data_IF_258322725476
#
_entry.id   IF_258322725476
#
_cell.length_a   1.000
_cell.length_b   1.000
_cell.length_c   1.000
_cell.angle_alpha   90.00
_cell.angle_beta   90.00
_cell.angle_gamma   90.00
#
_symmetry.space_group_name_H-M   'P 1'
#
loop_
_entity.id
_entity.type
_entity.pdbx_description
1 polymer ?
#
# COMPACT_ATOMS: atom_id res chain seq x y z
N UNK A 1 -86.41 -52.73 1.26
CA UNK A 1 -85.89 -54.93 1.15
C UNK A 1 -84.67 -54.23 0.40
N UNK A 2 -83.74 -55.31 1.30
CA UNK A 2 -82.17 -55.93 1.24
C UNK A 2 -81.21 -54.86 1.03
N UNK A 3 -80.45 -54.84 2.48
CA UNK A 3 -79.17 -55.06 2.22
C UNK A 3 -78.47 -55.56 1.91
N UNK A 4 -77.29 -54.26 1.46
CA UNK A 4 -75.90 -55.64 0.99
C UNK A 4 -74.70 -54.52 2.32
N UNK A 5 -73.81 -54.58 2.82
CA UNK A 5 -72.64 -54.20 3.34
C UNK A 5 -71.75 -54.90 2.45
N UNK A 6 -70.80 -53.57 2.34
CA UNK A 6 -69.23 -54.28 2.12
C UNK A 6 -68.38 -53.69 2.65
N UNK A 7 -67.57 -54.18 3.76
CA UNK A 7 -66.90 -53.29 4.81
C UNK A 7 -65.52 -53.64 3.37
N UNK A 8 -64.67 -52.16 3.21
CA UNK A 8 -63.73 -51.90 3.12
C UNK A 8 -62.80 -51.29 3.82
N UNK A 9 -61.63 -51.76 4.48
CA UNK A 9 -60.44 -51.73 5.09
C UNK A 9 -59.61 -50.28 4.71
N UNK A 10 -59.80 -49.45 5.63
CA UNK A 10 -58.91 -48.17 5.14
C UNK A 10 -57.13 -48.42 5.45
N UNK A 11 -56.65 -47.45 4.35
CA UNK A 11 -55.10 -48.03 4.20
C UNK A 11 -54.62 -47.49 5.83
N UNK A 12 -53.44 -47.90 6.26
CA UNK A 12 -53.04 -47.64 7.74
C UNK A 12 -52.05 -46.36 6.98
N UNK A 13 -51.86 -45.43 8.04
CA UNK A 13 -51.21 -44.35 7.69
C UNK A 13 -49.27 -44.56 7.73
N UNK A 14 -48.98 -43.85 6.76
CA UNK A 14 -47.65 -44.39 6.37
C UNK A 14 -47.11 -43.12 7.40
N UNK A 15 -45.55 -43.30 7.79
CA UNK A 15 -45.10 -43.11 9.24
C UNK A 15 -44.26 -41.86 8.00
N UNK A 16 -44.68 -40.72 8.24
CA UNK A 16 -43.73 -39.11 7.66
C UNK A 16 -42.51 -39.80 8.59
N UNK A 17 -41.15 -40.09 7.58
CA UNK A 17 -39.60 -39.79 8.05
C UNK A 17 -39.92 -38.29 8.07
N UNK A 18 -39.14 -38.08 9.46
CA UNK A 18 -39.24 -36.97 9.66
C UNK A 18 -37.61 -36.25 9.21
N UNK A 19 -37.91 -35.42 7.92
CA UNK A 19 -37.03 -34.71 7.97
C UNK A 19 -36.15 -33.93 8.54
N UNK A 20 -35.08 -34.13 9.13
CA UNK A 20 -34.30 -33.30 10.20
C UNK A 20 -33.92 -31.75 9.23
N UNK A 21 -34.65 -31.50 8.75
CA UNK A 21 -34.06 -29.96 8.52
C UNK A 21 -32.72 -29.16 9.67
N UNK A 22 -31.86 -29.10 9.38
CA UNK A 22 -30.34 -29.08 10.22
C UNK A 22 -30.59 -27.50 9.65
N UNK A 23 -31.15 -26.49 10.16
CA UNK A 23 -31.01 -25.45 10.67
C UNK A 23 -29.31 -24.99 10.60
N UNK A 24 -28.98 -25.16 9.88
CA UNK A 24 -27.52 -24.43 9.47
C UNK A 24 -28.23 -22.95 9.78
N UNK A 25 -27.50 -22.98 11.24
CA UNK A 25 -27.38 -21.49 12.45
C UNK A 25 -26.78 -20.63 11.05
N UNK A 26 -27.07 -19.50 10.14
CA UNK A 26 -26.99 -18.70 9.50
C UNK A 26 -25.33 -17.97 10.28
N UNK A 27 -24.46 -18.58 9.71
CA UNK A 27 -23.39 -17.55 10.59
C UNK A 27 -23.51 -16.33 10.09
N UNK A 28 -23.34 -15.40 11.43
CA UNK A 28 -23.49 -14.01 10.62
C UNK A 28 -22.13 -13.54 10.43
N UNK A 29 -22.34 -13.00 9.29
CA UNK A 29 -21.58 -12.19 8.75
C UNK A 29 -20.37 -11.59 9.48
N UNK A 30 -19.15 -11.63 9.33
CA UNK A 30 -17.88 -10.41 10.23
C UNK A 30 -18.15 -9.27 9.17
N UNK A 31 -18.40 -8.46 10.14
CA UNK A 31 -18.26 -6.53 9.35
C UNK A 31 -16.88 -6.18 9.91
N UNK A 32 -16.18 -6.00 8.65
CA UNK A 32 -14.99 -5.32 8.93
C UNK A 32 -14.67 -3.59 8.24
N UNK A 33 -14.61 -2.66 9.39
CA UNK A 33 -14.42 -1.15 8.68
C UNK A 33 -12.47 -1.05 7.97
N UNK A 34 -12.86 -0.67 7.12
CA UNK A 34 -11.15 0.00 6.64
C UNK A 34 -11.26 1.42 6.29
N UNK A 35 -9.74 2.02 7.24
CA UNK A 35 -10.10 3.28 6.93
C UNK A 35 -8.66 3.48 6.87
N UNK A 36 -8.26 4.78 5.45
CA UNK A 36 -7.62 4.60 4.99
C UNK A 36 -7.31 6.11 4.19
N UNK A 37 -6.12 6.95 3.52
CA UNK A 37 -6.73 7.89 2.81
C UNK A 37 -5.46 8.95 2.84
N UNK A 38 -5.76 9.72 1.57
CA UNK A 38 -5.10 10.94 0.90
C UNK A 38 -3.68 10.81 0.27
N UNK A 39 -3.29 9.23 0.39
CA UNK A 39 -2.24 9.19 -0.40
C UNK A 39 -2.53 7.57 -1.13
N UNK A 40 -1.98 6.91 -1.61
CA UNK A 40 -1.36 5.49 -2.27
C UNK A 40 -1.37 4.82 -0.90
N UNK A 41 -0.27 5.30 -0.41
CA UNK A 41 0.71 4.70 0.84
C UNK A 41 -0.33 4.30 1.97
N UNK A 42 -1.58 4.62 1.67
CA UNK A 42 -2.34 4.40 3.11
C UNK A 42 -3.88 3.73 1.75
N UNK A 43 -3.93 3.48 1.09
CA UNK A 43 -5.21 3.30 0.42
C UNK A 43 -5.02 1.93 -0.06
N UNK A 44 -3.92 1.48 -0.72
CA UNK A 44 -3.09 0.26 -0.96
C UNK A 44 -3.25 -0.99 0.03
N UNK A 45 -2.37 -0.63 0.86
CA UNK A 45 -2.43 -1.77 2.36
C UNK A 45 -3.79 -1.70 2.98
N UNK A 46 -4.75 -1.02 2.94
CA UNK A 46 -6.05 -1.40 3.11
C UNK A 46 -6.41 -2.24 2.13
N UNK A 47 -6.51 -2.20 0.80
CA UNK A 47 -7.19 -3.02 0.04
C UNK A 47 -6.19 -4.23 -0.30
N UNK A 48 -5.26 -4.10 -0.14
CA UNK A 48 -4.58 -5.43 0.46
C UNK A 48 -5.10 -7.07 1.43
N UNK A 49 -5.20 -6.12 2.46
CA UNK A 49 -5.82 -6.59 3.50
C UNK A 49 -7.43 -7.23 3.18
N UNK A 50 -8.39 -6.23 1.95
CA UNK A 50 -9.52 -6.39 2.19
C UNK A 50 -9.49 -7.93 1.03
N UNK A 51 -8.52 -7.70 0.20
CA UNK A 51 -8.40 -8.71 -0.47
C UNK A 51 -8.01 -9.94 0.08
N UNK A 52 -7.38 -9.94 0.88
CA UNK A 52 -6.83 -11.29 1.74
C UNK A 52 -8.11 -12.05 2.62
N UNK A 53 -8.89 -10.50 3.40
CA UNK A 53 -9.83 -11.10 4.16
C UNK A 53 -11.25 -11.87 2.64
N UNK A 54 -11.40 -11.20 1.97
CA UNK A 54 -12.12 -11.73 0.84
C UNK A 54 -12.28 -12.65 0.40
N UNK A 55 -10.94 -13.15 -0.05
CA UNK A 55 -9.80 -14.65 -0.07
C UNK A 55 -10.32 -15.37 0.60
N UNK A 56 -10.14 -15.09 2.21
CA UNK A 56 -10.40 -16.25 3.04
C UNK A 56 -11.79 -16.59 3.63
N UNK A 57 -12.64 -15.50 3.77
CA UNK A 57 -14.08 -15.47 4.33
C UNK A 57 -15.22 -15.32 3.24
N UNK A 58 -14.95 -14.79 2.18
CA UNK A 58 -16.12 -15.13 0.97
C UNK A 58 -16.97 -14.06 1.05
N UNK A 59 -18.41 -14.77 1.64
CA UNK A 59 -19.28 -13.95 1.75
C UNK A 59 -19.62 -13.73 2.98
N UNK A 60 -19.14 -14.85 3.99
CA UNK A 60 -18.81 -14.90 5.49
C UNK A 60 -18.21 -13.21 6.26
N UNK A 61 -17.84 -12.65 5.20
CA UNK A 61 -17.24 -10.84 5.52
C UNK A 61 -17.67 -9.97 4.68
N UNK A 62 -18.50 -8.93 6.01
CA UNK A 62 -18.71 -7.72 4.57
C UNK A 62 -17.81 -6.51 5.35
N UNK A 63 -17.04 -6.06 4.25
CA UNK A 63 -16.29 -4.82 4.11
C UNK A 63 -16.76 -3.28 3.87
N UNK A 64 -17.26 -2.44 4.54
CA UNK A 64 -16.86 -1.20 4.13
C UNK A 64 -15.20 -0.08 4.17
N UNK A 65 -15.33 0.45 3.48
CA UNK A 65 -13.88 1.32 3.48
C UNK A 65 -14.52 3.20 4.29
N UNK A 66 -13.93 3.24 4.96
CA UNK A 66 -14.29 5.17 5.11
C UNK A 66 -12.92 5.70 4.78
N UNK A 67 -13.49 6.75 3.98
CA UNK A 67 -12.46 7.72 3.36
C UNK A 67 -12.66 9.07 3.69
N UNK A 68 -11.87 10.06 3.24
CA UNK A 68 -12.68 11.72 3.25
C UNK A 68 -12.86 12.01 1.87
N UNK A 69 -14.26 12.77 2.19
CA UNK A 69 -14.41 13.57 0.45
C UNK A 69 -13.54 14.32 0.32
N UNK A 70 -13.90 14.08 -1.64
CA UNK A 70 -13.41 14.67 -2.39
C UNK A 70 -11.98 14.72 -2.58
N UNK A 71 -11.35 12.72 -2.19
CA UNK A 71 -9.73 12.66 -1.69
C UNK A 71 -9.92 11.17 -2.85
N UNK A 72 -9.01 10.88 -3.12
CA UNK A 72 -8.33 9.85 -4.59
C UNK A 72 -9.05 8.40 -3.54
N UNK A 73 -9.15 8.22 -2.87
CA UNK A 73 -9.54 6.96 -2.66
C UNK A 73 -11.26 7.28 -2.48
N UNK A 74 -11.75 7.91 -2.55
CA UNK A 74 -13.45 8.32 -3.00
C UNK A 74 -13.69 7.61 -4.45
N UNK A 75 -12.59 8.00 -5.70
CA UNK A 75 -11.94 7.48 -6.98
C UNK A 75 -11.79 5.83 -6.87
N UNK A 76 -10.22 5.59 -6.45
CA UNK A 76 -10.22 4.29 -6.68
C UNK A 76 -10.53 3.20 -5.07
N UNK A 77 -11.06 3.47 -4.83
CA UNK A 77 -11.84 2.49 -3.78
C UNK A 77 -12.76 2.09 -4.88
N UNK A 78 -13.71 2.19 -5.37
CA UNK A 78 -14.99 2.24 -5.92
C UNK A 78 -14.54 1.33 -7.05
N UNK A 79 -13.35 2.07 -7.85
CA UNK A 79 -12.94 0.88 -9.35
C UNK A 79 -12.37 -0.39 -8.74
N UNK A 80 -11.89 -0.24 -7.48
CA UNK A 80 -11.47 -1.53 -7.09
C UNK A 80 -12.56 -2.65 -6.92
N UNK A 81 -14.07 -2.23 -6.90
CA UNK A 81 -15.02 -3.00 -6.47
C UNK A 81 -15.37 -3.08 -4.72
N UNK A 82 -15.04 -2.06 -3.90
CA UNK A 82 -15.03 -1.70 -3.02
C UNK A 82 -16.18 -0.83 -2.49
N UNK A 83 -17.38 -1.16 -1.38
CA UNK A 83 -18.17 0.31 -1.00
C UNK A 83 -17.44 1.22 -0.11
N UNK A 84 -17.20 2.56 -0.25
CA UNK A 84 -16.59 3.80 0.49
C UNK A 84 -17.79 4.54 1.00
N UNK A 85 -17.75 4.56 2.18
CA UNK A 85 -17.89 6.18 2.27
C UNK A 85 -17.05 7.06 2.94
N UNK A 86 -17.63 8.48 2.19
CA UNK A 86 -17.05 9.67 2.87
C UNK A 86 -17.31 10.58 4.21
N UNK A 87 -16.13 10.62 4.80
CA UNK A 87 -16.28 11.64 5.97
C UNK A 87 -15.68 13.27 5.40
N UNK A 88 -17.06 14.21 6.12
CA UNK A 88 -16.51 15.69 5.69
C UNK A 88 -14.81 16.10 6.44
N UNK A 89 -14.19 15.81 6.32
CA UNK A 89 -12.84 15.91 6.71
C UNK A 89 -12.19 17.03 5.59
N UNK A 90 -11.70 18.06 6.49
CA UNK A 90 -10.69 19.11 6.23
C UNK A 90 -9.30 18.89 6.77
N UNK A 91 -8.19 18.84 5.90
CA UNK A 91 -6.93 18.54 6.35
C UNK A 91 -6.61 19.91 7.06
N UNK A 92 -5.66 19.50 8.29
CA UNK A 92 -4.82 20.55 8.96
C UNK A 92 -4.49 21.69 7.72
N UNK A 93 -4.59 22.49 7.31
CA UNK A 93 -3.55 23.51 6.21
C UNK A 93 -2.40 24.28 7.69
N UNK A 94 -1.17 23.36 7.09
CA UNK A 94 0.17 24.10 7.52
C UNK A 94 0.31 25.43 7.41
N UNK A 95 -0.35 26.45 7.10
CA UNK A 95 -0.32 28.40 7.34
C UNK A 95 -1.42 28.33 8.60
N UNK A 96 -0.80 29.32 9.10
CA UNK A 96 -1.35 29.80 9.99
C UNK A 96 -2.69 30.72 9.65
N UNK A 97 -4.02 29.87 9.05
CA UNK A 97 -5.10 30.40 8.13
C UNK A 97 -6.08 30.58 9.43
N UNK A 98 -6.89 31.63 9.29
CA UNK A 98 -8.64 31.87 9.83
C UNK A 98 -9.44 30.97 9.91
N UNK A 99 -9.10 30.11 9.01
CA UNK A 99 -9.95 28.77 8.97
C UNK A 99 -9.47 27.64 9.66
N UNK A 100 -8.69 27.72 9.97
CA UNK A 100 -8.15 26.99 11.31
C UNK A 100 -8.98 27.05 12.63
N UNK A 101 -9.44 27.88 13.05
CA UNK A 101 -10.54 28.00 14.31
C UNK A 101 -11.73 27.16 14.08
N UNK A 102 -12.17 27.02 12.83
CA UNK A 102 -13.15 25.64 12.80
C UNK A 102 -12.58 24.38 12.86
N UNK A 103 -11.83 23.88 12.42
CA UNK A 103 -10.93 22.49 13.25
C UNK A 103 -11.68 21.82 14.40
N UNK A 104 -11.59 22.14 15.14
CA UNK A 104 -12.41 21.70 16.14
C UNK A 104 -13.80 21.05 15.81
N UNK A 105 -14.75 22.08 15.31
CA UNK A 105 -16.02 21.65 15.00
C UNK A 105 -16.04 20.74 13.77
N UNK A 106 -15.06 20.97 12.57
CA UNK A 106 -14.89 20.09 11.85
C UNK A 106 -14.51 18.62 12.34
N UNK A 107 -13.67 18.20 13.48
CA UNK A 107 -13.14 17.28 14.37
C UNK A 107 -14.29 16.41 14.85
N UNK A 108 -15.16 17.81 15.07
CA UNK A 108 -16.53 16.85 15.75
C UNK A 108 -17.13 16.08 15.17
N UNK A 109 -17.80 17.09 14.30
CA UNK A 109 -18.44 16.50 12.81
C UNK A 109 -18.14 15.20 12.76
N UNK A 110 -16.76 15.29 12.07
CA UNK A 110 -15.99 14.50 11.50
C UNK A 110 -16.04 12.93 12.35
N UNK A 111 -16.03 12.88 14.15
CA UNK A 111 -16.11 12.07 14.89
C UNK A 111 -17.83 11.18 14.36
N UNK A 112 -18.67 12.63 14.98
CA UNK A 112 -19.92 12.33 15.40
C UNK A 112 -20.06 11.49 13.29
N UNK A 113 -20.18 11.70 12.60
CA UNK A 113 -20.60 10.98 11.03
C UNK A 113 -19.82 9.52 11.55
N UNK A 114 -18.70 9.58 11.56
CA UNK A 114 -17.81 8.35 11.85
C UNK A 114 -18.80 7.55 13.35
N UNK A 115 -19.27 7.63 13.89
CA UNK A 115 -19.86 7.04 15.21
C UNK A 115 -21.21 6.60 14.15
N UNK A 116 -21.94 7.47 13.26
CA UNK A 116 -22.81 7.12 12.96
C UNK A 116 -22.90 5.84 11.84
N UNK A 117 -21.53 6.33 10.76
CA UNK A 117 -21.22 5.03 10.25
C UNK A 117 -20.99 3.55 10.75
N UNK A 118 -20.43 3.41 11.81
CA UNK A 118 -19.80 2.42 12.93
C UNK A 118 -21.07 1.80 13.30
N UNK A 119 -21.95 2.63 13.77
CA UNK A 119 -23.48 1.77 13.96
C UNK A 119 -23.98 1.41 13.34
N UNK A 120 -24.18 2.44 11.75
CA UNK A 120 -25.39 1.47 10.82
C UNK A 120 -24.87 0.43 10.25
N UNK A 121 -23.42 0.56 9.91
CA UNK A 121 -22.73 -1.05 10.10
C UNK A 121 -22.72 -2.18 10.35
N UNK A 122 -22.83 -1.33 12.13
CA UNK A 122 -22.60 -2.16 12.54
C UNK A 122 -21.53 -2.81 12.58
N UNK A 123 -20.13 -2.22 12.37
CA UNK A 123 -18.83 -3.09 12.80
C UNK A 123 -18.66 -3.83 13.97
N UNK A 124 -17.97 -5.13 13.16
CA UNK A 124 -17.52 -5.74 14.61
C UNK A 124 -15.57 -5.49 15.21
N UNK A 125 -15.28 -5.06 13.70
CA UNK A 125 -13.86 -4.04 14.09
C UNK A 125 -13.07 -3.28 12.99
N UNK A 126 -12.49 -2.35 13.39
CA UNK A 126 -12.38 -1.68 12.76
C UNK A 126 -10.53 -1.37 12.43
N UNK A 127 -10.24 -1.10 11.47
CA UNK A 127 -8.64 -0.95 11.08
C UNK A 127 -8.12 0.07 10.28
N UNK A 128 -7.42 0.84 11.04
CA UNK A 128 -6.75 2.32 10.23
C UNK A 128 -5.52 1.58 9.89
N UNK A 129 -5.42 2.56 8.53
CA UNK A 129 -4.44 2.55 7.78
C UNK A 129 -3.71 3.92 7.36
N UNK A 130 -3.69 4.81 8.46
CA UNK A 130 -3.73 5.88 8.73
C UNK A 130 -4.02 7.36 7.12
N UNK A 131 -3.32 8.34 7.16
CA UNK A 131 -4.52 9.38 6.80
C UNK A 131 -5.31 9.98 7.17
N UNK A 132 -5.86 11.21 7.15
CA UNK A 132 -6.61 11.84 7.71
C UNK A 132 -7.82 11.78 8.10
N UNK A 133 -8.63 10.45 7.23
CA UNK A 133 -9.82 10.02 7.49
C UNK A 133 -9.68 9.10 8.42
N UNK A 134 -8.63 8.22 8.81
CA UNK A 134 -8.54 7.00 9.72
C UNK A 134 -8.68 7.75 11.85
N UNK A 135 -8.13 8.81 11.11
CA UNK A 135 -8.31 9.36 13.09
C UNK A 135 -9.88 9.43 13.58
N UNK A 136 -10.62 9.84 13.01
CA UNK A 136 -11.86 10.01 13.43
C UNK A 136 -12.47 8.86 13.77
N UNK A 137 -12.41 7.91 13.01
CA UNK A 137 -12.81 6.38 12.46
C UNK A 137 -12.56 6.09 13.81
N UNK A 138 -11.22 5.56 14.02
CA UNK A 138 -10.68 4.78 14.88
C UNK A 138 -10.76 5.45 16.40
N UNK A 139 -10.82 6.58 16.73
CA UNK A 139 -11.53 7.53 17.73
C UNK A 139 -12.58 6.97 18.40
N UNK A 140 -14.08 7.30 17.04
CA UNK A 140 -15.31 7.03 17.26
C UNK A 140 -15.23 5.50 17.40
N UNK A 141 -14.64 4.80 16.92
CA UNK A 141 -14.46 3.04 17.32
C UNK A 141 -14.07 2.94 18.59
N UNK A 142 -13.04 3.36 18.97
CA UNK A 142 -12.43 2.83 20.62
C UNK A 142 -13.84 3.95 21.94
N UNK A 143 -14.05 4.93 21.30
CA UNK A 143 -15.11 5.55 22.24
C UNK A 143 -16.44 4.56 22.18
N UNK A 144 -16.79 4.13 21.09
CA UNK A 144 -17.81 2.97 21.28
C UNK A 144 -17.66 1.24 22.19
N UNK A 145 -16.08 1.34 22.45
CA UNK A 145 -15.80 0.14 22.38
C UNK A 145 -15.88 -1.19 21.00
N UNK A 146 -15.98 -0.70 20.31
CA UNK A 146 -15.63 -1.17 19.34
C UNK A 146 -13.99 -1.49 18.55
N UNK A 147 -13.61 -2.89 18.93
CA UNK A 147 -11.86 -3.24 18.52
C UNK A 147 -11.11 -2.54 17.42
N UNK A 148 -10.00 -2.04 17.92
CA UNK A 148 -9.45 -1.63 16.94
C UNK A 148 -7.79 -1.93 16.39
N UNK A 149 -7.68 -2.23 15.09
CA UNK A 149 -6.38 -2.26 14.25
C UNK A 149 -5.57 -0.97 14.25
N UNK A 150 -4.27 -0.80 14.09
CA UNK A 150 -3.81 0.12 13.46
C UNK A 150 -2.78 -0.60 12.45
N UNK A 151 -2.36 -0.24 11.74
CA UNK A 151 -1.42 -0.33 10.75
C UNK A 151 -0.47 0.84 10.36
N UNK A 152 0.67 0.68 10.98
CA UNK A 152 1.76 1.94 10.48
C UNK A 152 2.74 1.46 9.47
N UNK A 153 2.88 2.28 8.36
CA UNK A 153 3.56 1.42 7.27
C UNK A 153 5.49 2.26 7.59
N UNK A 154 5.83 2.96 7.85
CA UNK A 154 6.75 3.93 7.67
C UNK A 154 7.34 3.58 9.40
N UNK A 155 9.07 3.68 9.26
CA UNK A 155 9.94 3.10 10.41
C UNK A 155 9.95 4.45 11.23
N UNK A 156 8.44 5.57 11.13
CA UNK A 156 8.71 6.75 12.01
C UNK A 156 7.10 6.56 12.19
N UNK A 157 6.47 6.38 13.25
CA UNK A 157 5.44 6.64 13.74
C UNK A 157 4.62 7.96 13.50
N UNK A 158 3.49 7.94 12.50
CA UNK A 158 2.58 9.18 12.50
C UNK A 158 2.01 9.55 13.87
N UNK A 159 1.40 11.01 13.78
CA UNK A 159 0.88 11.21 15.07
C UNK A 159 -0.28 10.56 15.58
N UNK A 160 -1.13 10.95 14.90
CA UNK A 160 -2.47 9.89 14.69
C UNK A 160 -2.36 8.47 15.52
N UNK A 161 -1.26 8.13 14.73
CA UNK A 161 -1.43 6.73 15.46
C UNK A 161 -0.72 6.64 16.88
N UNK A 162 0.27 7.54 16.90
CA UNK A 162 0.88 7.44 18.43
C UNK A 162 -0.24 7.75 19.19
N UNK A 163 -1.29 8.81 19.43
CA UNK A 163 -2.39 8.97 20.14
C UNK A 163 -3.47 7.71 20.15
N UNK A 164 -3.72 7.35 19.19
CA UNK A 164 -4.80 6.17 18.97
C UNK A 164 -4.04 4.65 19.45
N UNK A 165 -2.70 4.57 19.31
CA UNK A 165 -2.43 3.15 19.96
C UNK A 165 -2.44 3.42 21.21
N UNK A 166 -2.70 3.95 21.99
CA UNK A 166 -3.23 3.42 23.57
C UNK A 166 -4.25 2.85 23.78
N UNK A 167 -5.37 3.08 22.74
CA UNK A 167 -6.29 2.05 23.04
C UNK A 167 -6.43 1.02 21.70
N UNK A 168 -5.58 0.86 20.64
CA UNK A 168 -5.99 0.37 19.66
C UNK A 168 -5.69 -1.51 20.77
N UNK A 169 -6.39 -2.42 20.12
CA UNK A 169 -6.26 -4.06 20.40
C UNK A 169 -4.82 -4.78 19.78
N UNK A 170 -4.67 -3.90 18.77
CA UNK A 170 -3.57 -4.35 17.72
C UNK A 170 -2.59 -3.10 17.19
N UNK A 171 -1.21 -3.57 17.15
CA UNK A 171 -0.62 -2.45 15.88
C UNK A 171 0.20 -3.28 15.12
N UNK A 172 -0.31 -2.97 14.28
CA UNK A 172 0.71 -4.04 12.94
C UNK A 172 1.83 -2.66 12.07
N UNK A 173 2.88 -3.59 12.44
CA UNK A 173 4.34 -2.22 11.86
C UNK A 173 4.86 -3.17 10.89
N UNK A 174 5.54 -2.14 10.16
CA UNK A 174 6.48 -2.91 9.12
C UNK A 174 8.06 -2.70 9.86
N UNK A 175 8.53 -2.09 10.28
CA UNK A 175 9.82 -1.84 11.00
C UNK A 175 9.81 -2.44 12.48
N UNK A 176 11.09 -2.75 12.69
CA UNK A 176 11.33 -3.10 14.19
C UNK A 176 11.96 -1.85 15.07
N UNK A 177 12.01 -1.58 16.28
CA UNK A 177 12.21 -0.66 17.14
C UNK A 177 10.66 0.21 17.13
N UNK A 178 9.64 -0.20 17.06
CA UNK A 178 8.40 0.79 17.33
C UNK A 178 8.25 0.48 18.42
N UNK A 179 8.36 -0.15 19.70
CA UNK A 179 8.18 -0.09 21.05
C UNK A 179 8.71 1.49 21.13
N UNK A 180 9.45 2.36 20.69
CA UNK A 180 9.71 3.72 21.09
C UNK A 180 8.28 4.42 21.19
N UNK A 181 7.47 3.75 20.17
CA UNK A 181 6.23 5.34 19.67
C UNK A 181 4.86 4.45 20.24
N UNK A 182 4.96 3.03 20.40
CA UNK A 182 3.62 2.13 20.69
C UNK A 182 4.01 1.13 21.84
N UNK A 183 2.80 1.18 22.87
CA UNK A 183 2.89 -0.15 23.83
C UNK A 183 3.97 -1.44 23.32
N UNK A 184 4.36 -2.20 23.77
CA UNK A 184 5.08 -3.16 22.89
C UNK A 184 4.36 -4.34 23.21
N UNK A 185 3.30 -4.31 24.10
CA UNK A 185 2.08 -5.50 24.64
C UNK A 185 1.56 -5.83 23.39
N UNK A 186 1.14 -4.81 22.55
CA UNK A 186 0.20 -4.50 21.52
C UNK A 186 1.21 -4.19 20.21
N UNK A 187 1.99 -4.61 19.99
CA UNK A 187 3.23 -4.57 18.44
C UNK A 187 3.01 -5.58 18.00
N UNK A 188 2.61 -5.79 16.65
CA UNK A 188 2.90 -6.97 15.87
C UNK A 188 3.75 -6.85 14.57
N UNK A 189 4.92 -7.21 14.24
CA UNK A 189 5.81 -7.50 13.17
C UNK A 189 4.89 -7.67 12.05
N UNK A 190 4.31 -7.19 11.12
CA UNK A 190 3.90 -7.56 9.81
C UNK A 190 3.94 -7.63 8.58
N UNK A 191 4.92 -6.44 8.15
CA UNK A 191 5.14 -5.78 6.93
C UNK A 191 3.84 -4.78 6.56
N UNK A 192 4.72 -4.21 5.37
CA UNK A 192 3.47 -3.45 4.89
C UNK A 192 2.61 -4.66 3.80
N UNK A 193 1.26 -4.54 3.64
CA UNK A 193 0.51 -5.00 2.42
C UNK A 193 0.97 -4.14 1.67
N UNK A 194 1.15 -5.28 0.42
CA UNK A 194 1.11 -4.69 -0.66
C UNK A 194 0.42 -5.79 -1.33
N UNK A 195 -0.26 -4.61 -3.24
CA UNK A 195 -1.47 -5.59 -3.81
C UNK A 195 -0.19 -6.12 -4.92
N UNK A 196 -0.78 -7.46 -5.30
CA UNK A 196 0.04 -8.07 -6.66
C UNK A 196 1.13 -9.03 -6.13
N UNK A 197 1.01 -9.80 -6.80
CA UNK A 197 1.88 -10.96 -6.46
C UNK A 197 3.90 -10.42 -6.47
N UNK A 198 4.81 -10.12 -6.24
CA UNK A 198 5.73 -10.17 -6.14
C UNK A 198 6.72 -11.35 -6.05
N UNK A 199 6.30 -12.38 -5.68
CA UNK A 199 7.01 -13.58 -5.17
C UNK A 199 7.20 -14.74 -7.02
N UNK A 200 8.06 -13.85 -7.80
CA UNK A 200 8.32 -14.68 -8.73
C UNK A 200 8.71 -15.78 -8.65
N UNK A 201 8.78 -17.23 -9.05
CA UNK A 201 9.69 -18.73 -8.83
C UNK A 201 10.42 -18.79 -9.85
N UNK A 202 10.18 -18.28 -10.66
CA UNK A 202 10.77 -17.64 -12.13
C UNK A 202 11.24 -16.63 -13.03
N UNK A 203 12.23 -16.28 -13.44
CA UNK A 203 12.50 -14.57 -13.67
C UNK A 203 12.01 -14.66 -14.91
N UNK A 204 11.03 -13.24 -15.31
CA UNK A 204 10.74 -12.96 -16.53
C UNK A 204 11.34 -12.01 -16.92
N UNK A 205 12.66 -12.13 -16.36
CA UNK A 205 13.41 -10.76 -17.16
C UNK A 205 13.63 -11.19 -19.02
N UNK A 206 13.69 -12.16 -19.65
CA UNK A 206 13.74 -12.44 -21.27
C UNK A 206 12.60 -11.42 -21.65
N UNK A 207 11.09 -11.71 -21.24
CA UNK A 207 10.15 -11.09 -21.31
C UNK A 207 9.97 -9.75 -21.18
N UNK A 208 10.68 -9.28 -20.36
CA UNK A 208 10.32 -7.84 -19.46
C UNK A 208 11.73 -6.75 -20.10
N UNK A 209 12.62 -7.20 -20.76
CA UNK A 209 13.44 -6.39 -21.87
C UNK A 209 12.92 -6.86 -23.13
N UNK A 210 12.20 -7.64 -23.57
CA UNK A 210 11.83 -7.44 -25.21
C UNK A 210 10.35 -6.46 -24.76
N UNK A 211 9.65 -6.45 -24.02
CA UNK A 211 8.19 -5.99 -23.60
C UNK A 211 9.10 -4.41 -23.62
N UNK A 212 9.68 -3.67 -22.84
CA UNK A 212 10.78 -2.97 -23.18
C UNK A 212 11.68 -2.36 -24.43
N UNK A 213 11.98 -3.30 -25.11
CA UNK A 213 12.94 -2.76 -26.53
C UNK A 213 14.01 -2.65 -25.48
N UNK A 214 14.51 -3.46 -24.67
CA UNK A 214 16.08 -3.81 -24.09
C UNK A 214 16.85 -4.65 -24.64
N UNK A 215 18.11 -4.85 -24.90
CA UNK A 215 19.02 -5.33 -24.97
C UNK A 215 19.28 -6.12 -24.04
N UNK A 216 19.84 -7.65 -23.53
CA UNK A 216 19.91 -8.52 -22.43
C UNK A 216 21.93 -8.60 -22.38
N UNK A 217 22.42 -7.60 -23.33
CA UNK A 217 23.94 -7.53 -23.28
C UNK A 217 24.26 -5.91 -22.09
N UNK A 218 23.58 -5.58 -21.68
CA UNK A 218 23.05 -4.32 -21.27
C UNK A 218 22.57 -3.59 -20.02
N UNK A 219 23.18 -3.64 -19.04
CA UNK A 219 22.50 -3.15 -17.77
C UNK A 219 21.53 -2.25 -17.77
N UNK A 220 20.49 -2.17 -16.65
CA UNK A 220 19.20 -1.36 -16.78
C UNK A 220 19.40 -0.80 -15.54
N UNK A 221 19.46 0.76 -15.49
CA UNK A 221 18.69 1.24 -14.22
C UNK A 221 17.34 1.72 -14.41
N UNK A 222 16.88 1.43 -13.65
CA UNK A 222 15.34 2.35 -13.63
C UNK A 222 15.09 3.22 -12.37
N UNK A 223 14.55 4.11 -13.24
CA UNK A 223 14.58 5.49 -12.21
C UNK A 223 12.88 6.28 -12.36
N UNK A 224 12.78 6.34 -10.50
CA UNK A 224 11.08 6.11 -10.37
C UNK A 224 10.52 6.91 -9.38
N UNK A 225 10.05 7.87 -9.58
CA UNK A 225 9.35 9.21 -9.39
C UNK A 225 8.06 8.99 -8.41
N UNK A 226 7.24 7.74 -8.46
CA UNK A 226 6.25 7.76 -8.04
C UNK A 226 5.03 8.08 -9.64
N UNK A 227 3.74 8.19 -9.63
CA UNK A 227 2.78 8.29 -10.65
C UNK A 227 2.68 9.83 -10.68
N UNK A 228 2.94 10.42 -9.63
CA UNK A 228 2.43 12.28 -10.37
C UNK A 228 3.90 12.57 -10.74
N UNK A 229 4.92 11.61 -10.66
CA UNK A 229 6.32 12.17 -11.19
C UNK A 229 6.95 13.03 -9.71
N UNK A 230 8.47 13.19 -9.99
CA UNK A 230 9.18 13.60 -9.02
C UNK A 230 10.54 14.87 -9.25
N UNK A 231 10.37 16.89 -9.30
CA UNK A 231 11.04 16.88 -9.95
C UNK A 231 12.54 16.83 -9.82
N UNK A 232 12.63 16.60 -8.39
CA UNK A 232 14.25 15.86 -8.61
C UNK A 232 14.78 15.31 -9.48
N UNK A 233 14.43 13.69 -9.64
CA UNK A 233 14.73 12.94 -10.35
C UNK A 233 14.50 12.81 -11.73
N UNK A 234 13.43 13.81 -11.87
CA UNK A 234 13.71 14.13 -13.90
C UNK A 234 14.66 15.52 -14.05
N UNK A 235 15.03 16.00 -13.11
CA UNK A 235 16.16 17.46 -13.40
C UNK A 235 17.27 16.06 -13.06
N UNK A 236 17.49 14.99 -12.26
CA UNK A 236 18.71 14.35 -12.87
C UNK A 236 18.64 13.91 -13.48
N UNK A 237 18.15 13.43 -14.11
CA UNK A 237 17.68 12.77 -15.62
C UNK A 237 18.41 13.66 -16.30
N UNK A 238 17.95 14.53 -16.52
CA UNK A 238 17.92 15.84 -17.88
C UNK A 238 19.34 16.51 -17.26
N UNK A 239 20.03 16.23 -16.48
CA UNK A 239 21.57 16.94 -15.71
C UNK A 239 22.42 15.67 -16.10
N UNK A 240 22.37 14.11 -16.46
CA UNK A 240 22.88 13.38 -16.72
C UNK A 240 22.78 13.36 -18.46
N UNK A 241 21.78 13.64 -18.98
CA UNK A 241 21.13 12.91 -20.38
C UNK A 241 21.89 14.30 -21.13
N UNK A 242 22.22 15.69 -20.60
CA UNK A 242 22.35 16.74 -21.06
C UNK A 242 24.67 16.53 -21.42
N UNK A 243 24.93 15.90 -20.62
CA UNK A 243 26.42 15.16 -20.86
C UNK A 243 26.33 14.30 -21.36
N UNK A 244 25.84 13.38 -21.73
CA UNK A 244 25.62 12.47 -22.72
C UNK A 244 26.10 12.92 -24.44
N UNK A 245 27.14 12.15 -24.74
CA UNK A 245 26.81 12.25 -26.50
C UNK A 245 25.61 11.23 -27.31
N UNK A 246 25.63 10.54 -27.89
CA UNK A 246 24.33 10.15 -29.00
C UNK A 246 23.59 8.76 -28.11
N UNK A 247 24.60 8.31 -27.04
CA UNK A 247 24.16 6.69 -26.79
C UNK A 247 24.66 7.05 -25.14
N UNK A 248 23.57 6.45 -24.55
CA UNK A 248 23.45 6.04 -22.82
C UNK A 248 24.64 5.07 -22.63
N UNK A 249 25.59 4.68 -21.62
CA UNK A 249 26.20 3.80 -21.28
C UNK A 249 25.56 2.66 -20.46
N UNK A 250 24.60 2.80 -20.60
CA UNK A 250 23.31 2.08 -20.09
C UNK A 250 22.26 2.06 -20.27
N UNK A 251 21.01 1.10 -20.23
CA UNK A 251 19.89 1.12 -20.25
C UNK A 251 19.08 1.94 -18.97
N UNK A 252 17.87 2.67 -19.71
CA UNK A 252 17.39 3.07 -18.40
C UNK A 252 15.85 3.23 -18.54
N UNK A 253 15.29 3.01 -17.45
CA UNK A 253 13.73 2.94 -17.47
C UNK A 253 13.21 3.92 -16.52
N UNK A 254 12.84 5.20 -17.46
CA UNK A 254 12.61 6.98 -16.85
C UNK A 254 10.99 6.85 -16.79
N UNK A 255 10.40 6.82 -15.46
CA UNK A 255 9.19 7.12 -15.70
C UNK A 255 8.72 8.52 -14.60
N UNK A 256 8.36 9.45 -15.56
CA UNK A 256 7.97 10.34 -15.29
C UNK A 256 7.69 11.38 -14.78
N UNK A 257 6.14 10.58 -14.70
CA UNK A 257 5.42 10.65 -13.64
C UNK A 257 4.56 11.99 -14.54
N UNK A 258 2.91 12.11 -14.78
CA UNK A 258 2.34 12.39 -15.53
C UNK A 258 2.31 14.30 -15.49
N UNK A 259 2.57 14.35 -14.67
CA UNK A 259 2.71 16.50 -14.41
C UNK A 259 4.13 16.67 -15.68
N UNK A 260 4.77 15.69 -15.58
CA UNK A 260 6.15 15.74 -16.29
C UNK A 260 6.55 15.17 -17.63
N UNK A 261 5.85 14.57 -17.66
CA UNK A 261 5.73 13.92 -19.17
C UNK A 261 6.04 14.32 -20.32
N UNK A 262 5.48 15.04 -20.77
CA UNK A 262 5.28 16.41 -21.89
C UNK A 262 6.79 17.30 -21.98
N UNK A 263 7.32 17.77 -21.10
CA UNK A 263 8.79 18.58 -20.40
C UNK A 263 9.67 17.51 -20.83
N UNK A 264 9.45 16.41 -20.49
CA UNK A 264 10.65 16.05 -20.13
C UNK A 264 10.86 14.88 -21.75
N UNK A 265 9.51 14.65 -22.10
CA UNK A 265 9.09 14.22 -23.77
C UNK A 265 10.37 14.97 -24.60
N UNK A 266 9.57 16.82 -24.48
CA UNK A 266 10.05 17.54 -25.26
C UNK A 266 11.73 17.75 -25.48
N UNK A 267 12.16 17.53 -24.08
CA UNK A 267 13.32 17.50 -23.85
C UNK A 267 14.84 16.30 -24.20
N UNK A 268 13.66 15.41 -24.48
CA UNK A 268 14.61 13.68 -25.15
C UNK A 268 14.50 14.17 -26.86
N UNK A 269 13.58 14.83 -26.83
CA UNK A 269 13.45 15.13 -28.70
C UNK A 269 14.44 16.19 -29.09
N UNK A 270 14.93 16.90 -27.34
CA UNK A 270 15.90 18.25 -28.52
C UNK A 270 17.17 17.58 -27.90
N UNK A 271 17.24 16.42 -26.94
CA UNK A 271 18.75 15.82 -26.69
C UNK A 271 18.44 14.35 -27.49
N UNK A 272 19.13 13.81 -28.32
CA UNK A 272 18.10 12.69 -28.88
C UNK A 272 19.53 11.56 -27.88
N UNK A 273 19.21 10.83 -27.24
CA UNK A 273 20.28 9.89 -26.69
C UNK A 273 19.65 8.33 -26.65
N UNK A 274 20.05 7.44 -27.24
CA UNK A 274 20.01 6.29 -27.78
C UNK A 274 19.76 5.72 -25.72
N UNK A 275 19.17 4.48 -25.90
CA UNK A 275 19.24 3.20 -24.87
C UNK A 275 18.20 4.38 -23.59
N UNK A 276 17.24 4.82 -23.48
CA UNK A 276 16.66 5.67 -22.80
C UNK A 276 14.94 5.11 -23.40
N UNK A 277 14.63 5.03 -22.14
CA UNK A 277 12.59 4.17 -22.30
C UNK A 277 12.36 5.66 -21.61
N UNK A 278 11.57 6.18 -21.98
CA UNK A 278 10.45 7.15 -21.01
C UNK A 278 9.43 7.04 -21.31
N UNK A 279 8.51 7.44 -19.79
CA UNK A 279 6.64 7.10 -19.59
C UNK A 279 6.45 7.99 -18.91
N UNK A 280 5.10 7.91 -19.15
CA UNK A 280 4.36 9.00 -18.09
C UNK A 280 4.40 7.90 -16.86
N UNK A 281 3.89 6.72 -16.79
CA UNK A 281 3.48 5.80 -15.91
C UNK A 281 3.95 4.28 -16.94
N UNK A 282 4.98 3.74 -15.98
CA UNK A 282 5.34 2.08 -15.94
C UNK A 282 3.78 1.26 -15.69
N UNK A 283 3.57 0.78 -16.27
CA UNK A 283 1.99 -0.16 -16.15
C UNK A 283 2.13 -1.78 -15.95
N UNK A 284 3.43 -1.97 -16.50
CA UNK A 284 4.06 -3.20 -15.89
C UNK A 284 4.96 -2.96 -14.88
N UNK A 285 4.60 -2.80 -13.98
CA UNK A 285 6.05 -2.53 -12.90
C UNK A 285 6.27 -3.95 -12.35
N UNK A 286 5.59 -5.02 -12.75
CA UNK A 286 6.62 -6.37 -12.34
C UNK A 286 7.60 -6.85 -13.22
N UNK A 287 7.12 -6.32 -15.03
CA UNK A 287 8.69 -6.48 -16.30
C UNK A 287 9.75 -5.30 -15.32
N UNK A 288 8.91 -4.09 -15.07
CA UNK A 288 10.28 -3.09 -14.94
C UNK A 288 10.97 -3.53 -13.99
N UNK A 289 10.62 -4.23 -12.81
CA UNK A 289 11.42 -4.79 -11.51
C UNK A 289 12.67 -5.86 -12.18
N UNK A 290 11.60 -6.65 -12.88
CA UNK A 290 12.64 -7.94 -13.28
C UNK A 290 13.57 -7.07 -14.91
N UNK A 291 13.68 -6.28 -15.38
CA UNK A 291 14.45 -5.81 -16.56
C UNK A 291 15.78 -5.02 -15.40
N UNK A 292 15.16 -4.13 -14.64
CA UNK A 292 16.04 -3.61 -13.69
C UNK A 292 17.41 -4.78 -13.27
N UNK A 293 18.21 -3.96 -13.38
CA UNK A 293 19.48 -4.22 -12.72
C UNK A 293 19.80 -3.42 -10.93
N UNK A 294 19.75 -2.05 -11.19
CA UNK A 294 19.74 -0.80 -10.21
C UNK A 294 18.52 -0.39 -10.08
N UNK A 295 17.94 0.42 -9.17
CA UNK A 295 16.50 1.25 -9.49
C UNK A 295 17.39 2.48 -8.23
N UNK A 296 16.63 3.69 -9.17
CA UNK A 296 16.72 4.99 -8.22
C UNK A 296 15.32 5.23 -8.04
N UNK A 297 15.20 5.60 -6.47
CA UNK A 297 13.50 5.91 -6.27
C UNK A 297 13.41 6.71 -4.80
N UNK A 298 12.00 7.09 -4.85
CA UNK A 298 12.17 7.56 -3.89
C UNK A 298 11.80 6.36 -2.46
N UNK A 299 11.63 6.67 -1.14
CA UNK A 299 11.58 5.81 -0.09
C UNK A 299 10.43 6.07 0.58
N UNK A 300 8.77 5.86 -0.34
CA UNK A 300 7.93 5.88 0.60
C UNK A 300 7.45 4.11 0.82
N UNK A 301 6.56 4.42 1.90
CA UNK A 301 6.72 3.35 2.52
C UNK A 301 6.09 1.74 1.83
N UNK A 302 5.37 1.99 0.60
CA UNK A 302 5.04 0.56 -0.36
C UNK A 302 6.25 0.32 -1.02
N UNK A 303 6.74 1.67 -1.67
CA UNK A 303 7.89 1.40 -2.85
C UNK A 303 9.45 0.70 -2.01
N UNK A 304 9.46 0.68 -0.85
CA UNK A 304 10.48 0.21 -0.30
C UNK A 304 9.92 -0.91 0.05
N UNK A 305 8.98 -1.67 0.62
CA UNK A 305 8.58 -2.70 1.02
C UNK A 305 8.59 -3.50 -0.53
N UNK A 306 7.68 -3.15 -1.60
CA UNK A 306 8.22 -3.46 -2.92
C UNK A 306 9.97 -3.84 -3.22
N UNK A 307 9.74 -3.19 -3.05
CA UNK A 307 11.89 -3.39 -3.45
C UNK A 307 12.20 -4.06 -2.43
N UNK A 308 11.86 -4.40 -1.33
CA UNK A 308 12.43 -5.82 -0.29
C UNK A 308 11.88 -6.72 -0.95
N UNK A 309 10.97 -6.62 -1.41
CA UNK A 309 10.08 -8.18 -1.95
C UNK A 309 10.75 -8.62 -3.09
N UNK A 310 11.09 -8.06 -4.24
CA UNK A 310 12.18 -8.30 -5.29
C UNK A 310 13.30 -8.08 -5.42
N UNK A 311 13.77 -7.63 -4.27
CA UNK A 311 15.27 -8.08 -4.07
C UNK A 311 16.15 -6.98 -4.92
N UNK A 312 15.93 -5.63 -5.37
CA UNK A 312 16.47 -5.12 -6.29
C UNK A 312 17.72 -3.99 -5.43
N UNK A 313 18.64 -4.11 -5.66
CA UNK A 313 19.77 -2.81 -5.26
C UNK A 313 19.03 -1.51 -5.75
N UNK A 314 19.27 -0.74 -4.32
CA UNK A 314 18.19 -0.08 -4.73
C UNK A 314 19.02 1.81 -3.76
N UNK A 315 18.90 2.99 -4.99
CA UNK A 315 19.31 4.18 -4.17
C UNK A 315 18.23 4.59 -4.12
N UNK A 316 17.66 5.07 -3.09
CA UNK A 316 17.13 5.73 -2.37
C UNK A 316 17.45 7.63 -2.45
N UNK A 317 16.35 8.27 -2.87
CA UNK A 317 16.29 9.89 -3.14
C UNK A 317 14.90 9.93 -2.22
N UNK A 318 15.26 10.10 -0.64
CA UNK A 318 13.98 10.42 0.04
C UNK A 318 13.69 12.00 -0.39
N UNK A 319 12.27 12.39 -0.21
CA UNK A 319 11.53 13.52 -0.61
C UNK A 319 11.95 14.37 0.58
N UNK A 320 12.09 15.56 0.54
CA UNK A 320 11.85 16.57 2.00
C UNK A 320 10.96 17.22 2.19
N UNK A 321 10.02 16.80 1.16
CA UNK A 321 8.61 17.58 1.16
C UNK A 321 7.39 16.49 1.76
N UNK A 322 7.53 15.47 2.61
CA UNK A 322 7.02 14.78 3.57
C UNK A 322 6.69 15.13 4.81
N UNK A 323 6.04 14.46 5.75
CA UNK A 323 5.18 14.75 6.45
C UNK A 323 6.34 13.81 7.93
N UNK A 324 6.79 14.74 8.78
CA UNK A 324 7.52 14.27 9.55
C UNK A 324 9.07 13.32 9.08
N UNK A 325 9.53 13.72 8.18
CA UNK A 325 10.81 13.27 7.16
C UNK A 325 10.45 12.01 6.69
N UNK A 326 9.52 11.24 7.21
CA UNK A 326 9.49 9.79 7.29
C UNK A 326 9.94 9.26 6.08
N UNK A 327 10.27 9.78 4.91
CA UNK A 327 10.87 9.06 3.59
C UNK A 327 12.58 8.74 3.83
N UNK A 328 12.97 9.92 4.42
CA UNK A 328 14.66 10.02 5.18
C UNK A 328 14.65 8.57 5.90
N UNK A 329 13.77 8.83 6.59
CA UNK A 329 13.65 7.65 8.10
C UNK A 329 13.72 6.54 7.37
N UNK A 330 13.00 6.15 6.51
CA UNK A 330 12.59 4.89 5.63
C UNK A 330 13.74 4.37 5.02
N UNK A 331 14.31 5.17 4.46
CA UNK A 331 16.28 4.99 3.63
C UNK A 331 16.99 4.85 4.36
N UNK A 332 17.13 5.98 5.67
CA UNK A 332 18.20 5.40 6.82
C UNK A 332 17.87 4.21 7.48
N UNK A 333 16.64 3.59 7.43
CA UNK A 333 16.76 2.04 8.29
C UNK A 333 17.11 0.92 7.12
N UNK A 334 17.12 0.96 5.86
CA UNK A 334 18.00 0.24 4.76
C UNK A 334 19.31 -0.02 4.92
N UNK A 335 19.68 1.99 5.24
CA UNK A 335 20.86 1.73 4.55
C UNK A 335 21.67 1.26 5.88
N UNK A 336 21.16 1.46 7.34
CA UNK A 336 21.75 0.76 8.15
C UNK A 336 21.62 -0.55 9.00
N UNK A 337 20.91 -1.51 7.95
CA UNK A 337 21.19 -2.97 7.20
C UNK A 337 21.96 -3.22 6.38
N UNK A 338 23.08 -2.19 5.58
CA UNK A 338 23.68 -2.05 4.13
C UNK A 338 22.77 -2.57 3.30
N UNK A 339 21.59 -2.58 3.30
CA UNK A 339 20.37 -3.24 2.29
C UNK A 339 19.81 -1.85 1.39
N UNK A 340 20.58 -0.80 1.16
CA UNK A 340 20.26 0.30 0.05
C UNK A 340 21.25 1.38 0.54
N UNK A 341 21.14 2.11 -0.73
CA UNK A 341 22.20 3.42 -0.60
C UNK A 341 20.78 4.44 -0.92
N UNK A 342 21.65 5.49 -0.20
CA UNK A 342 20.68 6.84 0.16
C UNK A 342 21.84 8.15 -0.82
N UNK A 343 21.00 8.93 -1.24
CA UNK A 343 21.44 10.09 -1.87
C UNK A 343 20.69 11.09 -1.10
N UNK A 344 20.51 12.25 -0.65
CA UNK A 344 20.02 13.48 -0.40
C UNK A 344 19.28 14.03 -0.89
N UNK A 345 18.21 14.60 -1.46
CA UNK A 345 17.42 15.25 -2.33
C UNK A 345 18.14 16.08 -3.24
N UNK A 346 19.00 16.98 -2.57
CA UNK A 346 20.07 18.39 -2.56
C UNK A 346 20.81 17.52 -3.53
N UNK A 347 21.62 16.63 -3.46
CA UNK A 347 22.26 16.13 -4.35
C UNK A 347 22.11 15.22 -5.18
N UNK A 348 21.15 14.88 -5.25
CA UNK A 348 20.49 13.98 -6.46
C UNK A 348 20.77 14.55 -7.73
N UNK A 349 20.48 15.34 -7.83
CA UNK A 349 20.71 16.30 -9.50
C UNK A 349 21.92 16.08 -9.78
N UNK A 350 23.03 16.24 -9.08
CA UNK A 350 24.57 16.36 -9.64
C UNK A 350 24.99 14.94 -9.25
N UNK A 351 24.89 13.80 -8.86
CA UNK A 351 25.02 12.59 -8.35
C UNK A 351 24.96 11.29 -8.50
N UNK A 352 22.81 11.53 -8.64
CA UNK A 352 22.32 10.74 -8.29
C UNK A 352 22.42 9.13 -9.30
N UNK A 353 22.70 9.83 -10.56
CA UNK A 353 23.19 8.68 -12.25
C UNK A 353 24.52 7.90 -11.58
N UNK A 354 25.43 9.28 -11.38
CA UNK A 354 27.15 8.26 -11.05
C UNK A 354 26.54 7.35 -10.25
N UNK A 355 26.03 7.96 -9.13
CA UNK A 355 26.40 6.62 -8.29
C UNK A 355 25.32 5.35 -8.08
N UNK A 356 24.31 5.62 -9.19
CA UNK A 356 23.61 4.32 -9.88
C UNK A 356 24.90 3.62 -10.75
N UNK A 357 25.42 4.59 -11.67
CA UNK A 357 27.03 3.28 -12.84
C UNK A 357 28.27 2.62 -11.62
N UNK A 358 28.36 3.62 -10.87
CA UNK A 358 29.42 3.17 -9.54
C UNK A 358 28.86 2.02 -8.98
N UNK A 359 27.38 2.10 -8.54
CA UNK A 359 27.09 0.53 -8.24
C UNK A 359 27.10 -0.19 -8.86
N UNK A 360 26.67 -0.37 -10.29
CA UNK A 360 26.67 -0.98 -11.23
C UNK A 360 28.38 -2.24 -11.52
N UNK A 361 29.13 -1.13 -11.54
CA UNK A 361 30.47 -1.11 -11.75
C UNK A 361 30.94 -2.26 -10.54
N UNK A 362 30.41 -2.18 -9.38
CA UNK A 362 30.51 -3.11 -7.92
C UNK A 362 29.89 -4.52 -7.94
N UNK A 363 29.71 -5.53 -8.54
CA UNK A 363 29.05 -6.73 -8.56
C UNK A 363 29.11 -7.02 -7.41
N UNK A 364 30.54 -7.17 -6.21
CA UNK A 364 30.40 -7.70 -4.72
C UNK A 364 29.14 -6.63 -4.15
N UNK A 365 29.10 -5.38 -4.23
CA UNK A 365 28.27 -4.55 -3.73
C UNK A 365 26.92 -4.81 -3.98
N UNK A 366 26.29 -5.06 -5.27
CA UNK A 366 25.07 -5.29 -6.12
C UNK A 366 24.35 -6.31 -5.13
N UNK A 367 25.05 -7.39 -5.24
CA UNK A 367 24.74 -9.20 -4.63
C UNK A 367 24.80 -8.86 -3.06
N UNK A 368 25.67 -8.00 -2.66
CA UNK A 368 25.23 -8.02 -0.86
C UNK A 368 24.40 -7.46 -1.03
N UNK A 369 23.68 -5.85 -1.46
CA UNK A 369 22.71 -5.05 -1.55
C UNK A 369 21.27 -5.78 -1.92
N UNK A 370 21.16 -6.41 -2.73
CA UNK A 370 20.46 -7.36 -3.23
C UNK A 370 19.80 -8.32 -2.27
N UNK A 371 20.99 -9.61 -1.54
CA UNK A 371 20.75 -9.94 -0.82
C UNK A 371 20.39 -9.47 1.25
N UNK A 372 20.81 -8.16 1.22
CA UNK A 372 20.23 -7.99 2.30
C UNK A 372 18.73 -6.70 2.15
N UNK A 373 18.42 -6.55 1.07
CA UNK A 373 17.36 -5.72 0.62
C UNK A 373 16.09 -6.93 0.40
N UNK A 374 16.42 -8.10 -0.06
CA UNK A 374 15.65 -9.51 -0.14
C UNK A 374 15.26 -10.24 1.40
N UNK A 375 16.17 -10.14 2.44
CA UNK A 375 15.83 -10.10 3.41
C UNK A 375 15.02 -9.76 4.48
N UNK A 376 14.66 -8.07 4.12
CA UNK A 376 13.95 -7.63 4.66
C UNK A 376 12.35 -7.65 4.43
N UNK A 377 11.95 -8.33 3.21
CA UNK A 377 10.70 -8.59 2.54
C UNK A 377 9.67 -9.41 3.26
N UNK A 378 8.87 -8.97 2.85
CA UNK A 378 7.54 -9.94 4.03
C UNK A 378 6.53 -9.99 2.90
N UNK A 379 6.29 -11.42 2.07
CA UNK A 379 5.79 -11.28 1.15
C UNK A 379 4.05 -11.62 1.53
N UNK A 380 3.88 -12.02 2.98
CA UNK A 380 2.66 -12.29 3.55
C UNK A 380 2.22 -11.30 4.70
N UNK A 381 2.36 -10.18 4.50
CA UNK A 381 2.17 -8.99 5.29
C UNK A 381 0.46 -9.24 5.40
N UNK A 382 -0.22 -8.88 4.33
CA UNK A 382 -1.66 -8.82 4.12
C UNK A 382 -2.28 -9.74 4.64
N UNK A 383 -1.38 -10.97 5.10
CA UNK A 383 -2.51 -12.16 5.71
C UNK A 383 -1.95 -12.32 6.89
N UNK A 384 -0.89 -11.55 7.56
CA UNK A 384 -0.34 -11.28 8.96
C UNK A 384 -1.69 -10.22 9.24
N UNK A 385 -1.54 -8.95 8.42
CA UNK A 385 -2.47 -7.95 9.49
C UNK A 385 -3.99 -8.55 9.36
N UNK A 386 -4.31 -9.20 8.44
CA UNK A 386 -5.59 -9.98 8.72
C UNK A 386 -5.78 -10.89 9.65
N UNK A 387 -4.79 -11.58 9.86
CA UNK A 387 -4.33 -12.46 11.15
C UNK A 387 -4.99 -11.70 12.53
N UNK A 388 -3.90 -10.35 12.26
CA UNK A 388 -4.75 -9.61 13.56
C UNK A 388 -5.75 -8.88 13.67
N UNK A 389 -6.63 -9.04 12.69
CA UNK A 389 -8.07 -8.17 12.22
C UNK A 389 -9.14 -9.52 13.31
N UNK A 390 -9.00 -10.49 13.13
CA UNK A 390 -9.28 -11.72 13.06
C UNK A 390 -9.15 -12.10 14.66
N UNK A 391 -8.34 -11.74 15.18
CA UNK A 391 -8.05 -11.91 16.89
C UNK A 391 -8.40 -11.15 17.28
N UNK A 392 -9.34 -10.21 16.83
CA UNK A 392 -10.21 -8.57 17.91
C UNK A 392 -11.34 -8.81 17.23
N UNK A 393 -11.94 -9.81 16.58
CA UNK A 393 -13.89 -9.29 16.09
C UNK A 393 -14.16 -10.26 17.02
#
# INVERSE_FOLDING_TARGET
MKICRCDAAGPEPSAMSGGNKTYRKRKMKKRVILSGGGTGGHIYPAVAVAEALRRKWGDDVELLFVGAEGKMEMEKVPALGYRIVGLPIAGLQRRLDVRNLLVPFKVVRSVMAARGIIRDFSADVVAGFGGYASAPVLWAAQRMGVPTVIQEQNSYAGVTNKILARRARRICVAYDGMERFFPADRIVKTGNPLRGDFSHTVSKRPEALAYYGLRADMPVVMVVGGSLGTRTLNEMMKHWVAGLDDEAPVQVLWQTGKYYEAEMRAFLEAHPVRNIWQGAFIDRMDYAYEAADVVVSRSGACTVSELCLVGKPTIFVPSPNVAEDHQTRNAEALVARDAAVMVHDADAVRCGMDRALELLADGERMKRLAHNIAALGVPDAAERVMRQIEKVW
#
